data_IF_494907987060
#
_entry.id   IF_494907987060
#
_cell.length_a   1.000
_cell.length_b   1.000
_cell.length_c   1.000
_cell.angle_alpha   90.00
_cell.angle_beta   90.00
_cell.angle_gamma   90.00
#
_symmetry.space_group_name_H-M   'P 1'
#
loop_
_entity.id
_entity.type
_entity.pdbx_description
1 polymer ?
#
# COMPACT_ATOMS: atom_id res chain seq x y z
N UNK A 1 -30.60 -10.75 -18.66
CA UNK A 1 -29.21 -10.63 -18.30
C UNK A 1 -29.03 -9.17 -17.83
N UNK A 2 -29.18 -8.83 -16.70
CA UNK A 2 -29.16 -7.60 -15.98
C UNK A 2 -27.64 -7.46 -15.32
N UNK A 3 -26.86 -7.20 -15.92
CA UNK A 3 -25.78 -6.81 -15.29
C UNK A 3 -25.66 -5.96 -14.35
N UNK A 4 -25.67 -5.78 -13.42
CA UNK A 4 -25.97 -4.99 -12.09
C UNK A 4 -24.34 -4.02 -12.08
N UNK A 5 -24.46 -3.36 -12.77
CA UNK A 5 -22.93 -2.14 -12.85
C UNK A 5 -22.95 -1.76 -11.33
N UNK A 6 -22.52 -2.25 -10.73
CA UNK A 6 -22.47 -1.55 -8.88
C UNK A 6 -21.63 -0.38 -9.43
N UNK A 7 -21.66 0.20 -9.03
CA UNK A 7 -21.03 1.80 -8.85
C UNK A 7 -19.55 1.77 -8.63
N UNK A 8 -18.79 1.80 -9.07
CA UNK A 8 -17.41 1.96 -8.54
C UNK A 8 -17.03 2.87 -7.93
N UNK A 9 -16.10 2.75 -6.82
CA UNK A 9 -15.82 3.82 -6.08
C UNK A 9 -14.81 4.37 -6.84
N UNK A 10 -15.10 5.77 -7.11
CA UNK A 10 -13.73 6.38 -8.01
C UNK A 10 -13.41 7.29 -6.90
N UNK A 11 -12.06 6.98 -7.24
CA UNK A 11 -10.68 7.50 -6.49
C UNK A 11 -9.96 8.59 -6.61
N UNK A 12 -9.40 9.56 -6.17
CA UNK A 12 -8.17 10.21 -6.46
C UNK A 12 -7.27 10.36 -5.69
N UNK A 13 -6.17 10.40 -5.75
CA UNK A 13 -4.86 10.66 -4.78
C UNK A 13 -4.69 12.42 -4.65
N UNK A 14 -4.97 12.81 -3.38
CA UNK A 14 -5.04 13.97 -2.96
C UNK A 14 -3.81 13.94 -2.10
N UNK A 15 -2.61 14.56 -2.67
CA UNK A 15 -1.52 14.79 -2.06
C UNK A 15 -1.07 16.23 -1.40
N UNK A 16 -0.79 15.68 -0.39
CA UNK A 16 0.56 16.77 0.70
C UNK A 16 2.22 17.09 0.56
N UNK A 17 2.78 18.08 0.21
CA UNK A 17 3.94 17.92 0.01
C UNK A 17 4.41 19.00 0.82
N UNK A 18 5.60 18.35 1.96
CA UNK A 18 6.55 19.28 2.62
C UNK A 18 8.04 19.06 2.65
N UNK A 19 8.63 19.58 2.46
CA UNK A 19 10.43 19.81 2.57
C UNK A 19 10.28 18.88 3.56
N UNK A 20 11.99 17.62 3.64
CA UNK A 20 12.73 16.89 4.66
C UNK A 20 13.51 18.25 4.86
N UNK A 21 13.97 18.55 6.40
CA UNK A 21 14.47 18.93 6.88
C UNK A 21 15.89 17.89 7.95
N UNK A 22 15.95 17.54 8.42
CA UNK A 22 16.44 16.39 9.33
C UNK A 22 16.09 14.62 9.12
N UNK A 23 14.33 14.59 8.74
CA UNK A 23 14.10 13.76 8.79
C UNK A 23 14.57 12.14 8.16
N UNK A 24 15.39 11.25 8.99
CA UNK A 24 15.63 10.23 7.92
C UNK A 24 13.95 9.00 7.55
N UNK A 25 14.45 8.48 6.72
CA UNK A 25 13.36 7.71 6.12
C UNK A 25 12.93 6.37 6.76
N UNK A 26 13.79 5.86 7.07
CA UNK A 26 13.80 4.97 8.58
C UNK A 26 12.86 5.53 9.90
N UNK A 27 13.23 6.86 10.54
CA UNK A 27 12.83 7.59 11.47
C UNK A 27 11.60 7.78 11.04
N UNK A 28 10.86 8.63 10.05
CA UNK A 28 9.65 8.63 9.38
C UNK A 28 8.98 7.34 9.33
N UNK A 29 9.36 6.04 9.20
CA UNK A 29 8.57 5.08 9.19
C UNK A 29 8.32 4.65 10.79
N UNK A 30 8.98 4.40 11.43
CA UNK A 30 9.35 4.24 12.90
C UNK A 30 8.10 4.97 13.59
N UNK A 31 7.89 6.10 13.42
CA UNK A 31 6.90 7.15 13.68
C UNK A 31 5.86 7.06 13.34
N UNK A 32 5.26 6.57 11.99
CA UNK A 32 4.32 5.54 11.75
C UNK A 32 3.70 4.80 12.48
N UNK A 33 4.82 3.85 13.53
CA UNK A 33 4.37 2.79 13.79
C UNK A 33 4.78 1.45 13.24
N UNK A 34 6.34 1.14 13.78
CA UNK A 34 6.70 0.08 13.06
C UNK A 34 5.78 -1.25 13.56
N UNK A 35 5.75 -1.58 14.60
CA UNK A 35 4.35 -2.80 15.02
C UNK A 35 3.32 -3.03 14.05
N UNK A 36 2.89 -2.17 13.67
CA UNK A 36 1.59 -1.86 12.32
C UNK A 36 1.96 -2.58 11.25
N UNK A 37 0.99 -3.21 10.82
CA UNK A 37 0.79 -3.95 9.63
C UNK A 37 0.79 -2.07 8.49
N UNK A 38 2.08 -2.75 7.71
CA UNK A 38 2.47 -1.44 6.49
C UNK A 38 3.34 -2.13 5.82
N UNK A 39 4.12 -1.21 5.19
CA UNK A 39 5.31 -1.19 3.85
C UNK A 39 6.07 -0.38 3.69
N UNK A 40 7.32 -0.94 3.89
CA UNK A 40 8.37 0.55 3.22
C UNK A 40 8.93 -0.39 2.31
N UNK A 41 9.06 0.30 0.78
CA UNK A 41 9.63 0.06 -0.70
C UNK A 41 10.25 1.12 -0.41
N UNK A 42 11.78 0.84 -0.81
CA UNK A 42 13.09 1.55 -1.05
C UNK A 42 13.82 0.97 -2.36
N UNK A 43 14.27 1.90 -2.96
CA UNK A 43 14.80 1.79 -3.85
C UNK A 43 16.48 1.42 -3.77
N UNK A 44 17.10 0.53 -4.01
CA UNK A 44 18.62 0.62 -3.45
C UNK A 44 18.83 0.78 -5.32
N UNK A 45 18.71 1.03 -5.99
CA UNK A 45 19.56 1.65 -6.64
C UNK A 45 19.93 3.03 -7.18
N UNK A 46 20.82 3.40 -6.44
CA UNK A 46 21.94 5.30 -6.04
C UNK A 46 21.93 5.61 -7.80
N UNK A 47 21.15 5.25 -8.65
CA UNK A 47 21.62 6.02 -10.36
C UNK A 47 19.93 6.56 -10.28
N UNK A 48 19.21 5.91 -10.18
CA UNK A 48 18.00 5.86 -10.45
C UNK A 48 16.73 5.78 -9.40
N UNK A 49 17.17 5.18 -8.20
CA UNK A 49 16.24 5.53 -6.76
C UNK A 49 15.84 6.35 -6.70
N UNK A 50 15.10 7.04 -6.79
CA UNK A 50 14.68 8.92 -6.91
C UNK A 50 13.40 8.57 -6.05
N UNK A 51 12.65 7.53 -5.14
CA UNK A 51 11.28 7.83 -4.07
C UNK A 51 11.52 6.59 -3.46
N UNK A 52 11.61 6.78 -2.41
CA UNK A 52 10.67 5.73 -1.18
C UNK A 52 9.30 5.90 -1.13
N UNK A 53 8.37 4.89 -0.66
CA UNK A 53 7.07 4.33 -0.75
C UNK A 53 6.87 4.03 0.20
N UNK A 54 6.12 4.60 1.83
CA UNK A 54 5.83 4.09 3.25
C UNK A 54 4.50 4.05 3.41
N UNK A 55 3.59 3.14 4.33
CA UNK A 55 2.11 2.94 4.67
C UNK A 55 2.21 2.21 5.75
N UNK A 56 1.20 2.55 6.47
CA UNK A 56 0.66 2.01 7.70
C UNK A 56 -0.69 1.82 7.52
N UNK A 57 -1.41 1.02 8.23
CA UNK A 57 -2.63 1.07 8.88
C UNK A 57 -3.22 0.86 7.12
N UNK A 58 -3.38 -0.30 6.31
CA UNK A 58 -4.00 -0.35 4.83
C UNK A 58 -5.13 -0.13 5.09
N UNK A 59 -5.95 0.26 4.19
CA UNK A 59 -7.46 0.17 3.98
C UNK A 59 -7.75 -1.11 4.62
N UNK A 60 -7.32 -2.22 3.59
CA UNK A 60 -7.54 -3.86 3.56
C UNK A 60 -6.18 -4.32 3.39
N UNK A 61 -6.40 -5.66 4.15
CA UNK A 61 -5.93 -6.81 3.71
C UNK A 61 -6.45 -7.70 2.80
N UNK A 62 -5.59 -8.17 2.20
CA UNK A 62 -6.14 -9.43 1.56
C UNK A 62 -5.33 -10.11 0.84
N UNK A 63 -5.82 -11.67 1.24
CA UNK A 63 -4.89 -13.10 1.77
C UNK A 63 -5.84 -13.91 0.96
N UNK A 64 -5.11 -15.43 0.31
CA UNK A 64 -5.65 -16.48 -0.29
C UNK A 64 -5.14 -17.56 0.85
N UNK A 65 -6.48 -18.49 1.01
CA UNK A 65 -6.31 -19.67 1.21
C UNK A 65 -5.88 -20.77 0.82
N UNK A 66 -5.90 -20.67 -0.41
CA UNK A 66 -5.85 -21.38 -1.84
C UNK A 66 -7.22 -21.54 -2.84
N UNK A 67 -8.19 -22.04 -1.47
CA UNK A 67 -9.86 -21.58 -1.86
C UNK A 67 -10.56 -20.63 -2.37
N UNK A 68 -10.25 -19.26 -1.56
CA UNK A 68 -10.87 -18.52 -1.46
C UNK A 68 -9.66 -16.98 -1.55
N UNK A 69 -10.48 -15.87 -1.49
CA UNK A 69 -9.82 -15.14 -1.63
C UNK A 69 -10.57 -14.54 0.01
N UNK A 70 -9.91 -13.95 0.83
CA UNK A 70 -10.12 -13.45 1.91
C UNK A 70 -9.98 -11.92 2.36
N UNK A 71 -10.90 -10.79 2.58
CA UNK A 71 -10.40 -9.04 2.67
C UNK A 71 -10.34 -9.15 3.75
N UNK A 72 -9.75 -8.49 4.54
CA UNK A 72 -10.03 -8.03 6.09
C UNK A 72 -9.88 -6.33 6.62
N UNK A 73 -10.99 -5.89 6.23
CA UNK A 73 -11.03 -4.42 6.48
C UNK A 73 -10.12 -4.14 7.52
N UNK A 74 -10.14 -2.62 8.13
CA UNK A 74 -9.42 -1.66 9.06
C UNK A 74 -10.19 -1.81 9.83
N UNK A 75 -11.72 -2.39 9.80
CA UNK A 75 -12.60 -2.21 10.90
C UNK A 75 -12.26 -3.72 11.69
N UNK A 76 -11.49 -4.33 11.27
CA UNK A 76 -11.36 -6.13 11.29
C UNK A 76 -12.64 -6.61 10.89
N UNK A 77 -13.43 -6.22 10.35
CA UNK A 77 -14.49 -7.08 9.31
C UNK A 77 -14.06 -7.69 8.17
N UNK A 78 -14.14 -9.19 7.99
CA UNK A 78 -14.10 -10.18 7.03
C UNK A 78 -15.01 -10.39 6.19
N UNK A 79 -14.46 -10.32 4.98
CA UNK A 79 -15.37 -10.59 3.40
C UNK A 79 -14.57 -11.82 3.13
N UNK A 80 -15.20 -13.07 2.83
CA UNK A 80 -14.29 -14.04 2.46
C UNK A 80 -15.40 -14.78 0.85
N UNK A 81 -14.53 -14.58 -0.25
CA UNK A 81 -15.07 -14.21 -1.84
C UNK A 81 -14.44 -16.24 -2.20
N UNK A 82 -15.53 -16.68 -1.95
CA UNK A 82 -14.75 -18.36 -2.52
C UNK A 82 -14.62 -18.18 -4.29
N UNK A 83 -13.95 -19.38 -4.59
CA UNK A 83 -13.68 -19.57 -5.77
C UNK A 83 -11.58 -19.38 -6.10
N UNK A 84 -11.63 -19.17 -7.28
CA UNK A 84 -10.24 -19.06 -7.64
C UNK A 84 -9.63 -17.77 -7.31
N UNK A 85 -8.84 -17.53 -6.47
CA UNK A 85 -8.50 -16.27 -5.81
C UNK A 85 -8.34 -15.26 -6.77
N UNK A 86 -7.43 -15.71 -8.01
CA UNK A 86 -7.04 -14.68 -8.83
C UNK A 86 -8.35 -14.06 -9.47
N UNK A 87 -9.19 -14.38 -9.97
CA UNK A 87 -10.82 -13.87 -10.51
C UNK A 87 -11.10 -13.45 -9.03
N UNK A 88 -10.70 -13.78 -8.46
CA UNK A 88 -11.86 -13.06 -6.88
C UNK A 88 -11.05 -11.63 -6.67
N UNK A 89 -9.82 -11.58 -6.67
CA UNK A 89 -8.72 -10.20 -6.37
C UNK A 89 -8.76 -9.11 -7.93
N UNK A 90 -9.14 -9.83 -8.64
CA UNK A 90 -9.36 -9.25 -10.14
C UNK A 90 -11.02 -8.52 -9.49
N UNK A 91 -11.86 -9.29 -9.36
CA UNK A 91 -13.04 -8.45 -9.06
C UNK A 91 -13.07 -7.87 -8.06
N UNK A 92 -12.49 -7.92 -7.05
CA UNK A 92 -12.06 -6.67 -6.09
C UNK A 92 -11.74 -5.51 -6.36
N UNK A 93 -10.15 -5.79 -7.48
CA UNK A 93 -10.10 -4.85 -8.06
C UNK A 93 -10.83 -3.52 -8.74
N UNK A 94 -11.23 -4.15 -9.33
CA UNK A 94 -12.25 -3.54 -10.52
C UNK A 94 -13.78 -3.18 -9.62
N UNK A 95 -13.85 -3.41 -8.48
CA UNK A 95 -14.53 -2.32 -7.59
C UNK A 95 -14.06 -0.63 -7.30
N UNK A 96 -12.93 -0.52 -7.91
CA UNK A 96 -12.26 0.60 -7.75
C UNK A 96 -11.70 1.36 -9.15
N UNK A 97 -12.12 2.89 -9.21
CA UNK A 97 -11.84 3.77 -10.38
C UNK A 97 -10.83 4.50 -9.86
N UNK A 98 -9.37 4.22 -9.91
CA UNK A 98 -8.28 4.98 -9.83
C UNK A 98 -8.25 6.08 -10.67
N UNK A 99 -8.40 7.53 -10.34
CA UNK A 99 -8.11 8.27 -11.44
C UNK A 99 -7.14 8.78 -11.62
N UNK A 100 -6.61 8.86 -12.69
CA UNK A 100 -4.73 9.21 -13.02
C UNK A 100 -4.94 10.73 -13.18
N UNK A 101 -3.76 11.77 -13.01
CA UNK A 101 -3.74 13.02 -13.72
C UNK A 101 -2.64 12.82 -13.85
N UNK A 102 -1.95 13.95 -15.20
CA UNK A 102 -0.47 14.05 -15.60
C UNK A 102 0.33 14.43 -14.57
N UNK A 103 1.78 14.16 -14.82
CA UNK A 103 2.67 14.51 -13.82
C UNK A 103 2.12 13.86 -11.93
N UNK A 104 1.49 12.39 -11.89
CA UNK A 104 1.40 12.18 -10.84
C UNK A 104 2.92 11.45 -10.67
N UNK A 105 3.06 11.07 -9.25
CA UNK A 105 3.68 9.95 -8.56
C UNK A 105 3.23 8.50 -9.53
N UNK A 106 4.76 8.33 -9.87
CA UNK A 106 4.53 6.63 -10.73
C UNK A 106 3.57 5.79 -9.27
N UNK A 107 3.47 5.53 -8.47
CA UNK A 107 2.37 5.05 -7.53
C UNK A 107 1.38 6.03 -6.66
N UNK A 108 0.47 6.24 -7.08
CA UNK A 108 -0.67 6.74 -6.51
C UNK A 108 -1.43 6.00 -5.49
N UNK A 109 -1.40 5.19 -5.35
CA UNK A 109 -1.78 3.69 -4.07
C UNK A 109 -2.45 2.65 -5.43
N UNK A 110 -3.19 1.96 -4.36
CA UNK A 110 -3.80 0.62 -5.10
C UNK A 110 -2.99 -0.63 -4.15
N UNK A 111 -2.71 -1.77 -4.72
CA UNK A 111 -2.03 -3.15 -4.24
C UNK A 111 -0.83 -3.30 -3.76
N UNK A 112 -0.71 -3.36 -2.58
CA UNK A 112 1.16 -3.16 -2.11
C UNK A 112 1.43 -4.65 -1.80
N UNK A 113 2.10 -5.72 -1.77
CA UNK A 113 2.53 -6.67 -1.03
C UNK A 113 3.32 -7.67 -2.42
N UNK A 114 2.67 -8.89 -1.79
CA UNK A 114 3.70 -10.44 -2.92
C UNK A 114 2.66 -11.17 -3.22
N UNK A 115 2.97 -11.90 -4.16
CA UNK A 115 2.53 -12.99 -4.63
C UNK A 115 3.49 -14.51 -4.63
N UNK A 116 3.44 -15.30 -4.29
CA UNK A 116 3.69 -16.22 -3.86
C UNK A 116 4.40 -17.23 -5.16
N UNK A 117 5.03 -18.05 -4.88
CA UNK A 117 5.63 -18.49 -6.62
C UNK A 117 4.24 -19.50 -6.86
N UNK A 118 3.69 -20.33 -5.89
CA UNK A 118 1.99 -21.37 -6.17
C UNK A 118 1.47 -20.62 -6.76
N UNK A 119 1.34 -18.97 -6.82
CA UNK A 119 0.64 -17.73 -7.40
C UNK A 119 0.16 -18.49 -8.98
N UNK A 120 0.89 -18.81 -9.87
CA UNK A 120 0.74 -19.37 -10.63
C UNK A 120 -0.22 -20.33 -11.04
N UNK A 121 -0.35 -21.38 -10.15
CA UNK A 121 -1.00 -22.03 -10.32
C UNK A 121 -2.67 -22.16 -10.28
N UNK A 122 -3.42 -20.65 -10.18
CA UNK A 122 -4.44 -20.00 -10.50
C UNK A 122 -4.42 -19.82 -11.76
N UNK A 123 -3.78 -20.22 -12.71
CA UNK A 123 -3.35 -19.66 -14.29
C UNK A 123 -3.31 -21.36 -14.94
N UNK A 124 -3.03 -21.40 -14.35
CA UNK A 124 -1.76 -23.09 -15.03
C UNK A 124 -2.41 -24.38 -13.70
N UNK A 125 -2.62 -25.29 -14.87
CA UNK A 125 -2.68 -26.95 -14.15
C UNK A 125 -0.98 -27.38 -13.63
N UNK A 126 -0.94 -27.17 -12.87
CA UNK A 126 0.39 -27.37 -12.27
C UNK A 126 0.47 -28.38 -11.32
N UNK A 127 1.16 -29.78 -11.89
CA UNK A 127 1.45 -30.78 -9.98
C UNK A 127 1.39 -30.41 -8.69
N UNK A 128 0.79 -30.67 -7.92
CA UNK A 128 0.95 -30.65 -6.60
C UNK A 128 1.51 -31.52 -5.78
N UNK A 129 2.46 -32.08 -6.14
CA UNK A 129 3.17 -33.04 -5.42
C UNK A 129 4.18 -33.04 -4.37
N UNK A 130 4.52 -31.31 -4.02
CA UNK A 130 5.78 -31.15 -2.91
C UNK A 130 4.81 -30.75 -1.62
N UNK A 131 4.87 -31.06 -0.55
CA UNK A 131 4.29 -30.65 0.78
C UNK A 131 4.86 -29.12 1.08
N UNK A 132 3.61 -28.50 1.22
CA UNK A 132 4.13 -26.95 2.12
C UNK A 132 4.41 -27.37 3.46
N UNK A 133 5.63 -27.62 3.58
CA UNK A 133 6.59 -26.63 5.06
C UNK A 133 6.79 -25.62 5.87
N UNK A 134 6.54 -24.55 4.91
CA UNK A 134 6.03 -23.30 5.59
C UNK A 134 5.07 -22.69 5.61
N UNK A 135 4.05 -23.19 4.76
CA UNK A 135 2.87 -22.59 5.01
C UNK A 135 2.47 -20.82 4.57
N UNK A 136 3.07 -20.62 3.37
CA UNK A 136 3.12 -18.93 3.08
C UNK A 136 1.65 -19.05 2.24
N UNK A 137 0.84 -18.08 2.54
CA UNK A 137 -0.21 -17.69 1.46
C UNK A 137 0.33 -17.30 0.11
N UNK A 138 -0.51 -17.72 -1.18
CA UNK A 138 -0.04 -17.15 -2.15
C UNK A 138 -0.42 -15.83 -2.44
N UNK A 139 -1.08 -15.24 -1.70
CA UNK A 139 -1.58 -14.08 -1.93
C UNK A 139 -1.50 -13.23 -0.77
N UNK A 140 -0.97 -12.16 -0.28
CA UNK A 140 -0.49 -11.44 0.49
C UNK A 140 -0.10 -9.77 0.12
N UNK A 141 -1.42 -9.54 -0.40
CA UNK A 141 -1.55 -8.11 -0.31
C UNK A 141 -2.28 -6.99 0.74
N UNK A 142 -1.85 -5.43 0.52
CA UNK A 142 -2.73 -4.44 1.35
C UNK A 142 -3.37 -3.56 0.32
N UNK A 143 -4.24 -2.95 0.18
CA UNK A 143 -5.07 -1.97 0.00
C UNK A 143 -4.18 -0.83 0.25
N UNK A 144 -2.98 0.09 -0.27
CA UNK A 144 -2.54 1.31 0.14
C UNK A 144 -3.67 2.72 -0.29
N UNK A 145 -4.13 2.95 0.60
CA UNK A 145 -5.21 4.09 0.46
C UNK A 145 -4.42 5.58 0.99
N UNK A 146 -3.55 5.45 1.81
CA UNK A 146 -2.30 6.34 2.58
C UNK A 146 -1.21 5.89 2.75
N UNK A 147 -0.60 6.41 2.61
CA UNK A 147 0.79 6.37 2.70
C UNK A 147 2.29 7.76 2.54
N UNK A 148 3.40 7.97 2.63
CA UNK A 148 4.63 8.85 2.24
C UNK A 148 5.24 8.10 1.24
N UNK A 149 5.17 9.53 0.35
CA UNK A 149 6.31 9.31 -0.30
C UNK A 149 7.26 10.23 -0.75
N UNK A 150 8.52 10.12 -0.55
CA UNK A 150 9.58 10.70 -0.10
C UNK A 150 10.81 10.64 -1.43
N UNK A 151 10.65 12.19 -1.79
CA UNK A 151 11.31 12.41 -2.90
C UNK A 151 13.26 12.58 -2.96
N UNK A 152 14.02 11.86 -3.15
CA UNK A 152 15.37 11.55 -2.13
C UNK A 152 16.01 12.64 -3.11
N UNK A 153 15.92 13.50 -5.03
CA UNK A 153 15.88 14.42 -5.30
C UNK A 153 15.18 15.89 -5.08
N UNK A 154 14.50 16.10 -4.89
CA UNK A 154 13.99 16.88 -4.36
C UNK A 154 14.48 17.49 -2.40
N UNK A 155 14.25 16.48 -2.09
CA UNK A 155 14.36 16.58 -0.83
C UNK A 155 13.22 16.80 0.27
N UNK A 156 11.67 15.98 -0.53
CA UNK A 156 10.82 16.56 -0.09
C UNK A 156 10.19 14.79 0.60
N UNK A 157 9.08 15.00 1.32
CA UNK A 157 8.02 13.99 1.39
C UNK A 157 6.54 14.07 1.03
N UNK A 158 5.60 13.92 0.58
CA UNK A 158 4.23 13.92 0.00
C UNK A 158 3.43 13.44 0.78
N UNK A 159 2.63 13.05 1.43
CA UNK A 159 1.73 12.48 2.24
C UNK A 159 0.74 12.43 1.20
N UNK A 160 0.05 10.79 0.13
CA UNK A 160 -0.48 10.25 -0.50
C UNK A 160 -1.97 9.79 0.07
N UNK A 161 -3.23 10.58 -0.18
CA UNK A 161 -4.79 10.10 0.70
C UNK A 161 -5.22 9.79 -0.76
N UNK A 162 -5.18 8.58 -1.12
CA UNK A 162 -6.74 8.05 -2.00
C UNK A 162 -7.75 8.29 -1.54
N UNK A 163 -8.66 8.88 -1.98
CA UNK A 163 -10.14 9.18 -1.23
C UNK A 163 -11.01 9.26 -2.44
N UNK A 164 -12.54 9.13 -2.12
CA UNK A 164 -13.57 9.92 -3.57
C UNK A 164 -13.24 11.22 -4.16
N UNK A 165 -13.24 10.58 -5.42
CA UNK A 165 -13.62 11.96 -6.26
C UNK A 165 -14.40 13.12 -6.33
N UNK A 166 -14.57 13.76 -4.71
CA UNK A 166 -15.62 15.05 -4.27
C UNK A 166 -14.76 15.39 -3.37
N UNK A 167 -15.73 16.51 -3.69
CA UNK A 167 -15.76 18.08 -2.71
C UNK A 167 -15.30 17.25 -1.26
N UNK A 168 -16.23 16.48 -0.42
CA UNK A 168 -15.96 16.06 0.78
C UNK A 168 -15.04 14.93 1.18
N UNK A 169 -14.68 14.30 0.08
CA UNK A 169 -13.70 13.43 -0.38
C UNK A 169 -12.73 13.99 -0.49
N UNK A 170 -12.20 15.20 -0.80
CA UNK A 170 -11.22 16.26 -0.92
C UNK A 170 -10.50 16.75 0.62
N UNK A 171 -11.78 17.00 1.33
CA UNK A 171 -11.88 17.49 2.72
C UNK A 171 -11.45 16.49 3.47
N UNK A 172 -11.93 15.12 3.41
CA UNK A 172 -11.28 14.65 4.40
C UNK A 172 -9.50 14.16 3.96
N UNK A 173 -9.34 14.13 2.62
CA UNK A 173 -7.68 13.88 2.57
C UNK A 173 -6.95 14.72 2.64
N UNK A 174 -7.22 16.25 2.34
CA UNK A 174 -6.10 17.44 3.33
C UNK A 174 -6.47 17.16 4.43
N UNK A 175 -7.56 16.79 5.53
CA UNK A 175 -7.20 16.29 6.79
C UNK A 175 -6.27 15.52 7.56
N UNK A 176 -6.47 14.14 6.65
CA UNK A 176 -5.57 13.20 7.10
C UNK A 176 -4.31 13.28 6.66
N UNK A 177 -3.98 13.86 5.50
CA UNK A 177 -2.66 14.47 4.85
C UNK A 177 -1.73 15.07 5.61
N UNK A 178 -2.60 16.09 6.85
CA UNK A 178 -1.74 16.84 7.46
C UNK A 178 -2.03 15.97 9.15
N UNK A 179 -3.05 14.79 9.03
CA UNK A 179 -2.37 14.44 10.29
C UNK A 179 -1.11 13.52 10.24
N UNK A 180 -1.12 12.68 8.90
CA UNK A 180 0.09 11.72 8.50
C UNK A 180 1.37 12.11 8.65
N UNK A 181 1.17 13.59 7.87
CA UNK A 181 2.54 14.31 8.19
C UNK A 181 2.83 14.60 9.52
N UNK A 182 2.40 15.44 10.40
CA UNK A 182 2.10 15.42 12.00
C UNK A 182 2.73 14.09 12.65
N UNK A 183 2.06 12.90 12.16
CA UNK A 183 2.30 11.45 13.04
C UNK A 183 3.64 11.48 12.38
N UNK A 184 3.99 11.19 11.23
CA UNK A 184 5.29 10.88 10.83
C UNK A 184 6.37 11.91 11.58
N UNK A 185 6.07 13.36 11.82
CA UNK A 185 6.98 14.00 12.52
C UNK A 185 7.59 13.50 13.87
N UNK A 186 6.55 13.16 14.37
CA UNK A 186 6.33 13.35 16.17
C UNK A 186 7.25 12.96 16.68
N UNK A 187 8.22 12.11 16.26
CA UNK A 187 8.97 11.57 17.05
C UNK A 187 10.72 11.20 16.53
N UNK A 188 10.97 11.89 15.18
CA UNK A 188 12.20 10.90 14.42
C UNK A 188 13.35 11.20 15.75
N UNK A 189 13.34 9.57 15.76
CA UNK A 189 14.65 9.13 16.55
C UNK A 189 15.62 9.69 15.58
N UNK A 190 16.51 10.36 15.84
CA UNK A 190 18.02 10.37 15.05
C UNK A 190 18.49 9.02 15.01
N UNK A 191 19.08 8.39 13.71
CA UNK A 191 19.47 7.32 13.63
C UNK A 191 20.87 7.48 14.02
N UNK A 192 21.33 7.14 15.55
CA UNK A 192 23.08 7.34 15.78
C UNK A 192 23.54 6.84 14.76
N UNK A 193 24.13 6.79 13.77
CA UNK A 193 25.05 6.12 12.45
C UNK A 193 26.29 6.06 13.61
N UNK A 194 26.43 4.61 13.73
CA UNK A 194 27.11 3.39 14.43
C UNK A 194 28.57 4.21 13.08
N UNK A 195 29.11 5.04 13.23
CA UNK A 195 30.81 4.71 13.41
C UNK A 195 31.37 3.92 13.67
N UNK A 196 31.07 2.62 13.08
CA UNK A 196 32.18 1.53 13.41
C UNK A 196 33.19 2.29 13.08
N UNK A 197 34.21 2.44 14.11
CA UNK A 197 35.75 2.65 13.12
C UNK A 197 36.41 1.61 13.89
N UNK A 198 36.95 0.94 12.27
CA UNK A 198 37.79 -0.30 12.48
C UNK A 198 39.00 0.48 11.61
#
# INVERSE_FOLDING_TARGET
>A
CSSDLAMKRRLKAYKKTVSIVDESTIALYESLGREKKGFLMESNDKENGRYTFMGVEPEALIQSDGESLVITKADGTKEVRRGNPLERLKEYYSEFEIVKEDGELEFTGGLVGSLGYDFIRYTEDLPDDNEDEIGIETIQLMLASKFLAIDHVAETFTAVILEEDSPEGKKRAEQEAKELIARARKNPKRSEEHTSEL
#
